data_IF_263891696528
#
_entry.id   IF_263891696528
#
_cell.length_a   1.000
_cell.length_b   1.000
_cell.length_c   1.000
_cell.angle_alpha   90.00
_cell.angle_beta   90.00
_cell.angle_gamma   90.00
#
_symmetry.space_group_name_H-M   'P 1'
#
loop_
_entity.id
_entity.type
_entity.pdbx_description
1 polymer ?
#
# COMPACT_ATOMS: atom_id res chain seq x y z
N UNK A 1 -20.38 -29.56 30.77
CA UNK A 1 -18.60 -29.29 30.70
C UNK A 1 -18.48 -28.05 30.56
N UNK A 2 -18.30 -27.40 32.03
CA UNK A 2 -18.03 -25.81 32.24
C UNK A 2 -17.17 -25.40 30.49
N UNK A 3 -17.62 -24.35 30.37
CA UNK A 3 -16.60 -23.78 29.16
C UNK A 3 -15.24 -23.11 29.51
N UNK A 4 -13.74 -23.31 29.13
CA UNK A 4 -12.48 -23.70 29.86
C UNK A 4 -12.17 -22.16 29.00
N UNK A 5 -11.68 -20.85 29.96
CA UNK A 5 -11.02 -19.47 29.44
C UNK A 5 -10.47 -20.03 28.21
N UNK A 6 -10.38 -19.31 27.16
CA UNK A 6 -9.70 -19.46 25.84
C UNK A 6 -7.98 -19.17 25.82
N UNK A 7 -7.65 -20.61 25.56
CA UNK A 7 -6.35 -20.71 25.85
C UNK A 7 -5.69 -19.26 24.26
N UNK A 8 -5.05 -18.13 24.27
CA UNK A 8 -4.86 -17.22 23.27
C UNK A 8 -4.39 -18.02 21.99
N UNK A 9 -3.67 -18.93 21.85
CA UNK A 9 -3.05 -19.28 20.83
C UNK A 9 -3.57 -20.57 19.94
N UNK A 10 -4.27 -20.82 20.48
CA UNK A 10 -5.79 -21.98 19.69
C UNK A 10 -6.91 -20.78 19.43
N UNK A 11 -7.05 -19.81 20.11
CA UNK A 11 -8.01 -18.70 19.97
C UNK A 11 -7.71 -18.02 18.53
N UNK A 12 -6.15 -17.69 18.14
CA UNK A 12 -5.41 -17.45 17.21
C UNK A 12 -5.44 -18.16 15.93
N UNK A 13 -5.49 -19.50 16.46
CA UNK A 13 -5.38 -20.57 14.96
C UNK A 13 -6.91 -20.40 14.95
N UNK A 14 -7.89 -20.67 15.33
CA UNK A 14 -9.54 -20.79 15.20
C UNK A 14 -9.74 -19.67 14.18
N UNK A 15 -9.22 -18.45 14.77
CA UNK A 15 -9.67 -17.08 14.19
C UNK A 15 -9.34 -17.39 12.58
N UNK A 16 -7.79 -17.08 12.89
CA UNK A 16 -6.75 -17.65 11.52
C UNK A 16 -7.36 -18.68 10.05
N UNK A 17 -7.99 -19.65 10.50
CA UNK A 17 -8.17 -20.77 9.35
C UNK A 17 -9.68 -20.38 9.23
N UNK A 18 -10.39 -19.33 10.00
CA UNK A 18 -11.56 -18.81 10.26
C UNK A 18 -11.30 -18.13 8.62
N UNK A 19 -10.76 -17.44 8.77
CA UNK A 19 -10.29 -16.08 7.87
C UNK A 19 -9.59 -16.77 6.61
N UNK A 20 -8.61 -17.97 6.93
CA UNK A 20 -8.49 -18.34 5.59
C UNK A 20 -9.36 -19.02 4.87
N UNK A 21 -10.14 -19.58 5.43
CA UNK A 21 -11.73 -20.39 4.57
C UNK A 21 -12.74 -19.63 4.27
N UNK A 22 -13.12 -18.29 4.32
CA UNK A 22 -13.72 -17.10 4.54
C UNK A 22 -15.02 -17.84 5.05
N UNK A 23 -14.89 -18.63 6.32
CA UNK A 23 -15.89 -18.58 6.89
C UNK A 23 -16.03 -18.02 8.16
N UNK A 24 -17.05 -16.73 8.30
CA UNK A 24 -17.26 -15.77 9.35
C UNK A 24 -17.58 -15.89 10.91
N UNK A 25 -18.59 -17.12 10.29
CA UNK A 25 -19.69 -18.04 11.69
C UNK A 25 -18.97 -19.38 11.25
N UNK A 26 -18.22 -20.49 12.03
CA UNK A 26 -17.87 -21.68 11.21
C UNK A 26 -19.24 -22.25 12.15
N UNK A 27 -19.68 -23.39 11.54
CA UNK A 27 -20.74 -23.85 12.12
C UNK A 27 -20.42 -25.39 13.36
N UNK A 28 -19.43 -25.56 12.83
CA UNK A 28 -18.56 -26.26 13.83
C UNK A 28 -18.48 -25.81 15.29
N UNK A 29 -19.47 -26.30 16.09
CA UNK A 29 -19.55 -25.93 17.58
C UNK A 29 -17.80 -25.97 18.26
N UNK A 30 -17.19 -26.56 17.71
CA UNK A 30 -15.43 -27.01 18.31
C UNK A 30 -14.84 -25.30 17.70
N UNK A 31 -15.03 -24.85 16.70
CA UNK A 31 -14.36 -23.80 16.24
C UNK A 31 -15.24 -22.61 16.26
N UNK A 32 -16.12 -22.34 17.18
CA UNK A 32 -16.90 -21.20 17.39
C UNK A 32 -16.08 -20.43 18.71
N UNK A 33 -16.24 -18.82 18.35
CA UNK A 33 -16.06 -18.35 19.37
C UNK A 33 -17.25 -17.28 20.25
N UNK A 34 -17.01 -17.54 21.56
CA UNK A 34 -18.01 -17.10 22.09
C UNK A 34 -17.87 -16.08 23.38
N UNK A 35 -18.38 -14.91 23.55
CA UNK A 35 -18.47 -14.05 24.86
C UNK A 35 -19.35 -14.23 25.62
N UNK A 36 -19.51 -14.30 27.00
CA UNK A 36 -19.67 -13.94 27.91
C UNK A 36 -20.44 -12.86 28.34
N UNK A 37 -21.14 -12.24 29.56
CA UNK A 37 -22.01 -10.76 29.85
C UNK A 37 -21.08 -10.23 30.55
N UNK A 38 -19.67 -10.18 31.20
CA UNK A 38 -18.60 -10.45 31.65
C UNK A 38 -17.47 -10.04 30.87
N UNK A 39 -17.40 -10.05 29.85
CA UNK A 39 -16.38 -10.10 28.19
C UNK A 39 -15.55 -11.17 28.30
N UNK A 40 -15.59 -12.78 28.62
CA UNK A 40 -14.70 -13.19 29.33
C UNK A 40 -15.11 -14.39 27.64
N UNK A 41 -14.11 -14.67 27.39
CA UNK A 41 -13.87 -15.70 25.70
C UNK A 41 -14.34 -16.36 26.63
N UNK A 42 -15.10 -17.22 25.59
CA UNK A 42 -14.98 -18.85 25.71
C UNK A 42 -15.16 -19.86 24.47
N UNK A 43 -14.54 -21.16 23.84
CA UNK A 43 -14.43 -21.72 22.90
C UNK A 43 -15.95 -22.22 22.81
N UNK A 44 -16.29 -22.61 21.56
CA UNK A 44 -17.99 -22.99 21.67
C UNK A 44 -19.05 -22.95 21.62
N UNK A 45 -19.86 -23.24 22.23
CA UNK A 45 -21.48 -22.81 22.63
C UNK A 45 -21.06 -23.13 24.32
N UNK A 46 -21.37 -22.06 25.24
CA UNK A 46 -21.14 -22.26 26.62
C UNK A 46 -21.97 -23.34 27.21
N UNK A 47 -21.74 -24.09 27.82
CA UNK A 47 -22.49 -24.91 28.59
C UNK A 47 -22.86 -24.40 29.94
N UNK A 48 -24.85 -24.22 29.60
CA UNK A 48 -25.39 -23.39 30.55
C UNK A 48 -26.13 -22.30 29.80
N UNK A 49 -27.12 -22.11 30.45
CA UNK A 49 -28.81 -21.00 30.10
C UNK A 49 -28.09 -19.59 30.22
N UNK A 50 -26.51 -19.70 30.29
CA UNK A 50 -26.47 -18.40 30.19
C UNK A 50 -25.99 -17.36 28.37
N UNK A 51 -26.56 -16.53 28.01
CA UNK A 51 -26.53 -15.61 27.05
C UNK A 51 -25.12 -15.45 26.66
N UNK A 52 -25.10 -16.03 25.50
CA UNK A 52 -23.69 -15.42 24.92
C UNK A 52 -23.84 -15.03 23.50
N UNK A 53 -22.93 -14.05 23.47
CA UNK A 53 -22.80 -13.85 21.58
C UNK A 53 -21.89 -14.44 21.19
N UNK A 54 -21.88 -14.70 19.92
CA UNK A 54 -20.74 -15.48 19.01
C UNK A 54 -20.23 -14.27 18.36
N UNK A 55 -18.80 -14.43 18.23
CA UNK A 55 -17.83 -13.83 18.02
C UNK A 55 -17.65 -14.06 16.10
N UNK A 56 -17.94 -12.76 15.41
CA UNK A 56 -17.30 -12.83 14.35
C UNK A 56 -16.22 -12.94 13.66
N UNK A 57 -15.50 -14.34 13.01
CA UNK A 57 -13.96 -14.42 12.79
C UNK A 57 -13.25 -14.29 11.86
N UNK A 58 -13.88 -13.13 10.87
CA UNK A 58 -13.45 -12.66 9.18
C UNK A 58 -12.55 -11.48 9.93
N UNK A 59 -11.87 -10.92 8.84
CA UNK A 59 -10.84 -9.80 9.55
C UNK A 59 -11.23 -9.25 9.78
N UNK A 60 -10.91 -8.47 10.96
CA UNK A 60 -10.68 -6.78 11.65
C UNK A 60 -10.95 -6.21 10.27
N UNK A 61 -10.90 -5.07 10.18
CA UNK A 61 -11.02 -4.21 9.29
C UNK A 61 -9.62 -3.86 9.39
N UNK A 62 -9.17 -4.54 8.43
CA UNK A 62 -7.76 -4.43 8.19
C UNK A 62 -7.29 -4.01 6.54
N UNK A 63 -6.94 -2.98 6.21
CA UNK A 63 -6.67 -2.24 4.84
C UNK A 63 -6.00 -3.10 4.11
N UNK A 64 -6.97 -3.67 3.57
CA UNK A 64 -5.63 -4.90 2.48
C UNK A 64 -5.49 -4.13 1.62
N UNK A 65 -5.20 -3.27 1.30
CA UNK A 65 -4.55 -2.51 0.57
C UNK A 65 -2.94 -2.33 0.96
N UNK A 66 -2.82 -1.70 2.06
CA UNK A 66 -1.49 -1.71 2.87
C UNK A 66 -1.34 -3.41 3.40
N UNK A 67 -1.89 -3.93 3.12
CA UNK A 67 -1.31 -5.80 3.43
C UNK A 67 -0.49 -5.99 2.00
N UNK A 68 -1.46 -5.85 1.03
CA UNK A 68 -0.87 -5.86 0.02
C UNK A 68 0.16 -5.15 -0.75
N UNK A 69 0.41 -4.04 -0.39
CA UNK A 69 1.28 -2.82 -0.26
C UNK A 69 2.72 -2.93 0.09
N UNK A 70 2.97 -3.73 1.73
CA UNK A 70 3.26 -4.59 2.65
C UNK A 70 3.97 -5.19 2.09
N UNK A 71 3.32 -6.32 1.61
CA UNK A 71 4.17 -7.07 0.90
C UNK A 71 4.84 -7.40 -0.79
N UNK A 72 4.51 -6.45 -1.63
CA UNK A 72 4.94 -5.94 -2.67
C UNK A 72 6.10 -5.27 -2.11
N UNK A 73 6.14 -4.44 -1.19
CA UNK A 73 7.33 -3.66 -1.18
C UNK A 73 8.81 -4.09 -0.41
N UNK A 74 8.91 -4.95 0.29
CA UNK A 74 9.09 -6.05 0.74
C UNK A 74 9.65 -7.13 -0.07
N UNK A 75 8.94 -7.60 -1.37
CA UNK A 75 9.17 -8.34 -1.84
C UNK A 75 9.61 -7.91 -3.67
N UNK A 76 9.68 -6.86 -3.88
CA UNK A 76 9.74 -6.44 -5.42
C UNK A 76 9.66 -4.53 -5.35
N UNK A 77 9.98 -4.43 -4.10
CA UNK A 77 11.15 -2.57 -4.22
C UNK A 77 12.36 -2.60 -3.73
N UNK A 78 13.34 -1.66 -4.64
CA UNK A 78 14.26 -1.65 -4.18
C UNK A 78 14.59 -1.95 -2.63
N UNK A 79 15.70 -2.28 -2.48
CA UNK A 79 16.56 -2.25 -1.18
C UNK A 79 16.65 -0.88 0.09
N UNK A 80 15.94 -0.68 1.08
CA UNK A 80 15.88 0.36 1.78
C UNK A 80 15.06 1.06 1.49
N UNK A 81 13.86 0.56 0.81
CA UNK A 81 12.46 1.32 0.58
C UNK A 81 11.96 1.15 2.18
N UNK A 82 11.16 2.70 2.49
CA UNK A 82 10.66 2.37 3.63
C UNK A 82 9.74 3.12 3.95
N UNK A 83 8.67 2.39 4.64
CA UNK A 83 6.98 2.89 4.50
C UNK A 83 7.21 3.89 5.68
N UNK A 84 6.63 5.29 5.63
CA UNK A 84 6.45 6.60 6.55
C UNK A 84 5.04 6.38 7.15
N UNK A 85 4.81 6.93 7.88
CA UNK A 85 3.49 6.61 9.08
C UNK A 85 3.62 7.74 9.82
N UNK A 86 3.25 9.37 9.34
CA UNK A 86 2.94 10.31 10.31
C UNK A 86 2.33 10.70 9.80
N UNK A 87 1.64 12.11 10.94
CA UNK A 87 0.17 12.17 10.87
C UNK A 87 0.02 12.76 9.36
N UNK A 88 0.95 13.86 9.15
CA UNK A 88 0.44 14.49 7.61
C UNK A 88 0.90 14.05 6.23
N UNK A 89 1.92 12.97 6.41
CA UNK A 89 2.91 12.27 5.45
C UNK A 89 2.73 10.90 5.65
N UNK A 90 2.14 10.23 4.61
CA UNK A 90 1.80 8.60 4.83
C UNK A 90 2.23 8.06 3.03
N UNK A 91 2.83 6.96 3.28
CA UNK A 91 3.74 6.42 2.03
C UNK A 91 4.88 5.79 2.30
N UNK A 92 5.58 5.47 0.76
CA UNK A 92 6.53 4.86 0.78
C UNK A 92 7.29 5.62 0.01
N UNK A 93 9.07 5.79 0.86
CA UNK A 93 10.00 6.42 0.50
C UNK A 93 10.99 5.46 -0.54
N UNK A 94 10.98 5.82 -1.49
CA UNK A 94 12.55 4.63 -1.67
C UNK A 94 12.82 5.73 -2.58
N UNK A 95 14.53 4.16 -3.24
CA UNK A 95 15.28 5.30 -4.15
C UNK A 95 15.36 4.85 -6.13
N UNK A 96 15.19 5.20 -6.92
CA UNK A 96 15.55 4.21 -8.10
C UNK A 96 16.76 5.01 -8.20
N UNK A 97 18.29 3.56 -8.78
CA UNK A 97 19.10 4.02 -9.91
C UNK A 97 19.13 3.47 -11.01
N UNK A 98 18.97 4.38 -12.31
CA UNK A 98 19.16 4.37 -13.59
C UNK A 98 20.35 3.81 -13.98
N UNK A 99 20.31 2.84 -15.14
CA UNK A 99 21.79 2.76 -16.14
C UNK A 99 22.64 3.74 -16.15
N UNK A 100 22.09 4.88 -16.85
CA UNK A 100 23.10 6.16 -16.70
C UNK A 100 23.80 6.89 -14.91
N UNK A 101 23.51 5.91 -14.37
CA UNK A 101 24.02 5.85 -12.66
C UNK A 101 23.41 7.15 -11.84
N UNK A 102 22.02 7.70 -12.62
CA UNK A 102 21.01 8.63 -11.83
C UNK A 102 20.53 8.81 -10.98
N UNK A 103 20.66 8.97 -9.73
CA UNK A 103 20.06 8.56 -8.78
C UNK A 103 18.58 9.33 -8.55
N UNK A 104 17.57 9.01 -8.27
CA UNK A 104 16.32 9.68 -8.21
C UNK A 104 15.68 9.06 -6.43
N UNK A 105 15.58 9.48 -5.86
CA UNK A 105 14.18 9.80 -4.49
C UNK A 105 13.04 9.64 -4.57
N UNK A 106 12.05 9.40 -4.23
CA UNK A 106 10.63 9.39 -4.94
C UNK A 106 9.72 8.92 -3.47
N UNK A 107 8.80 9.86 -3.65
CA UNK A 107 7.82 9.24 -2.21
C UNK A 107 5.90 9.25 -3.17
N UNK A 108 6.27 7.53 -2.57
CA UNK A 108 4.87 7.22 -3.53
C UNK A 108 3.42 7.12 -1.98
N UNK A 109 2.42 8.17 -2.38
CA UNK A 109 1.68 7.99 -1.52
C UNK A 109 0.03 7.78 -2.09
N UNK A 110 -0.93 7.61 -1.24
CA UNK A 110 -2.11 6.91 -1.45
C UNK A 110 -3.02 7.73 -1.56
N UNK A 111 -3.84 8.92 -2.30
CA UNK A 111 -4.68 10.00 -1.90
C UNK A 111 -6.15 10.13 -1.49
N UNK A 112 -6.53 8.76 -1.15
CA UNK A 112 -8.12 7.79 -0.77
C UNK A 112 -8.54 7.57 -1.85
N UNK A 113 -7.59 7.41 -2.79
CA UNK A 113 -8.13 7.09 -4.33
C UNK A 113 -7.25 6.26 -4.95
N UNK A 114 -6.17 6.85 -5.60
CA UNK A 114 -4.97 6.26 -6.19
C UNK A 114 -3.82 6.53 -5.72
N UNK A 115 -2.58 5.94 -5.91
CA UNK A 115 -1.24 6.10 -6.16
C UNK A 115 -0.88 7.31 -6.32
N UNK A 116 -0.22 8.26 -6.11
CA UNK A 116 0.34 9.34 -6.81
C UNK A 116 2.00 9.34 -6.07
N UNK A 117 3.35 9.61 -6.97
CA UNK A 117 4.48 9.78 -6.90
C UNK A 117 5.14 11.26 -6.85
N UNK A 118 6.07 11.42 -6.03
CA UNK A 118 6.56 12.92 -5.77
C UNK A 118 7.55 12.30 -5.64
N UNK A 119 8.52 13.38 -6.77
CA UNK A 119 10.02 13.54 -6.85
C UNK A 119 10.40 14.39 -5.29
N UNK A 120 11.56 13.34 -4.53
CA UNK A 120 12.11 13.96 -3.61
C UNK A 120 12.89 14.48 -3.58
N UNK A 121 14.00 14.08 -4.50
CA UNK A 121 15.42 14.48 -4.97
C UNK A 121 16.00 13.62 -6.50
N UNK A 122 16.48 14.17 -6.75
CA UNK A 122 16.87 15.63 -7.01
C UNK A 122 15.74 16.91 -7.23
N UNK A 123 16.23 18.11 -7.02
CA UNK A 123 14.96 18.96 -6.81
C UNK A 123 14.28 19.50 -8.25
N UNK A 124 14.13 18.82 -9.41
CA UNK A 124 14.02 18.91 -10.93
C UNK A 124 12.50 19.76 -10.90
N UNK A 125 11.21 19.48 -10.25
CA UNK A 125 10.46 20.43 -9.86
C UNK A 125 10.40 22.42 -10.29
N UNK A 126 12.05 22.81 -9.53
CA UNK A 126 12.57 23.83 -9.44
C UNK A 126 12.48 24.41 -11.11
N UNK A 127 13.54 23.70 -11.87
CA UNK A 127 13.55 23.45 -13.34
C UNK A 127 12.12 23.45 -14.11
N UNK A 128 11.32 22.78 -13.55
CA UNK A 128 9.93 23.38 -14.28
C UNK A 128 9.23 24.51 -13.97
N UNK A 129 9.17 24.78 -12.53
CA UNK A 129 8.96 26.13 -12.48
C UNK A 129 9.20 27.30 -13.35
N UNK A 130 10.81 27.00 -13.23
CA UNK A 130 11.39 28.21 -13.94
C UNK A 130 11.34 27.70 -15.85
N UNK A 131 10.71 26.91 -16.06
CA UNK A 131 10.21 26.61 -17.20
C UNK A 131 11.24 25.94 -18.34
N UNK A 132 13.03 25.58 -17.68
CA UNK A 132 14.09 24.80 -18.21
C UNK A 132 13.05 23.41 -18.88
N UNK A 133 12.45 22.66 -17.97
CA UNK A 133 11.97 21.41 -18.16
C UNK A 133 10.73 21.74 -18.60
N UNK A 134 10.52 21.39 -19.86
CA UNK A 134 8.48 21.67 -20.03
C UNK A 134 7.58 20.97 -19.06
N UNK A 135 6.66 21.33 -18.25
CA UNK A 135 5.93 20.19 -17.24
C UNK A 135 5.73 18.49 -17.99
N UNK A 136 5.24 19.03 -19.37
CA UNK A 136 4.65 17.79 -20.56
C UNK A 136 5.89 16.84 -21.02
N UNK A 137 6.74 17.87 -21.55
CA UNK A 137 8.10 17.28 -22.24
C UNK A 137 8.56 15.93 -20.72
N UNK A 138 8.49 16.70 -19.35
CA UNK A 138 9.55 15.78 -18.38
C UNK A 138 8.22 15.10 -17.76
N UNK A 139 7.25 15.06 -18.01
CA UNK A 139 5.95 14.66 -17.25
C UNK A 139 6.18 14.68 -15.76
N UNK A 140 6.63 15.67 -15.23
CA UNK A 140 7.05 16.17 -13.71
C UNK A 140 6.09 17.51 -13.81
N UNK A 141 5.47 17.60 -12.72
CA UNK A 141 4.62 18.81 -12.42
C UNK A 141 5.38 19.66 -11.80
N UNK A 142 5.04 21.01 -11.53
CA UNK A 142 5.82 22.03 -10.57
C UNK A 142 5.77 22.24 -8.88
N UNK A 143 5.21 20.95 -8.68
CA UNK A 143 5.11 20.55 -7.05
C UNK A 143 5.61 19.55 -6.59
N UNK A 144 6.37 19.00 -8.03
CA UNK A 144 7.30 18.05 -7.86
C UNK A 144 6.00 16.38 -8.06
N UNK A 145 5.09 16.57 -8.51
CA UNK A 145 4.39 15.38 -8.27
C UNK A 145 4.39 14.69 -10.00
N UNK A 146 4.83 13.82 -10.41
CA UNK A 146 4.94 12.93 -11.31
C UNK A 146 3.94 12.69 -11.91
N UNK A 147 3.83 12.55 -13.54
CA UNK A 147 2.53 12.73 -14.22
C UNK A 147 2.49 11.29 -14.55
N UNK A 148 1.78 10.10 -14.08
CA UNK A 148 1.65 8.64 -14.10
C UNK A 148 0.83 8.14 -15.18
N UNK A 149 0.15 8.86 -15.66
CA UNK A 149 -1.25 8.47 -16.68
C UNK A 149 -1.51 9.28 -17.54
N UNK A 150 -2.55 9.28 -18.71
CA UNK A 150 -2.50 9.94 -19.84
C UNK A 150 -3.77 10.98 -19.52
N UNK A 151 -4.43 10.81 -18.43
CA UNK A 151 -4.90 11.82 -17.48
C UNK A 151 -4.46 12.66 -16.71
N UNK A 152 -4.09 14.10 -16.87
CA UNK A 152 -4.04 15.21 -15.76
C UNK A 152 -4.72 14.65 -14.44
N UNK A 153 -3.50 14.25 -13.70
CA UNK A 153 -3.42 14.40 -11.61
C UNK A 153 -4.31 13.01 -11.71
N UNK A 154 -4.21 12.21 -12.46
CA UNK A 154 -4.77 10.92 -11.96
C UNK A 154 -3.14 9.95 -12.05
N UNK A 155 -3.42 9.20 -10.63
CA UNK A 155 -2.17 8.23 -10.44
C UNK A 155 -2.13 6.85 -10.83
N UNK A 156 -2.05 5.65 -10.11
CA UNK A 156 -2.10 4.45 -10.48
C UNK A 156 -3.23 3.63 -9.45
N UNK A 157 -3.62 2.49 -9.35
CA UNK A 157 -4.70 1.73 -8.73
C UNK A 157 -3.68 1.14 -7.43
N UNK A 158 -2.55 1.02 -7.67
CA UNK A 158 -1.34 0.19 -6.93
C UNK A 158 -0.54 0.73 -6.87
N UNK A 159 0.04 0.68 -5.54
CA UNK A 159 1.70 0.77 -5.03
C UNK A 159 2.42 -0.07 -6.07
N UNK A 160 2.30 -1.44 -7.01
CA UNK A 160 3.22 -2.01 -7.97
C UNK A 160 3.09 -0.74 -9.07
N UNK A 161 1.83 -0.45 -9.85
CA UNK A 161 1.78 0.05 -11.18
C UNK A 161 2.27 1.58 -10.94
N UNK A 162 2.55 2.31 -10.01
CA UNK A 162 2.79 3.65 -9.59
C UNK A 162 4.46 3.73 -9.78
N UNK A 163 4.81 2.52 -8.76
CA UNK A 163 6.45 1.82 -8.63
C UNK A 163 6.75 1.78 -10.11
N UNK A 164 6.06 0.75 -10.56
CA UNK A 164 6.75 0.30 -12.22
C UNK A 164 7.10 1.49 -13.24
N UNK A 165 5.95 2.53 -12.93
CA UNK A 165 6.07 3.55 -13.73
C UNK A 165 6.70 4.92 -13.33
N UNK A 166 7.22 4.59 -11.92
CA UNK A 166 8.24 5.60 -11.69
C UNK A 166 9.55 5.49 -11.78
N UNK A 167 9.84 4.22 -12.37
CA UNK A 167 10.89 3.40 -12.90
C UNK A 167 10.93 3.77 -14.27
N UNK A 168 10.07 4.04 -15.33
CA UNK A 168 10.38 4.19 -16.38
C UNK A 168 10.32 5.63 -16.73
N UNK A 169 9.72 6.42 -15.79
CA UNK A 169 9.93 7.90 -15.48
C UNK A 169 11.03 8.21 -15.71
N UNK A 170 12.04 7.36 -14.00
CA UNK A 170 13.17 8.16 -14.17
C UNK A 170 14.03 8.13 -15.28
N UNK A 171 13.96 6.46 -16.05
CA UNK A 171 15.35 6.57 -17.38
C UNK A 171 14.38 7.85 -18.25
N UNK A 172 13.57 7.62 -18.31
CA UNK A 172 12.78 8.69 -18.95
C UNK A 172 13.17 10.06 -19.08
N UNK A 173 13.59 10.34 -17.68
CA UNK A 173 14.37 11.90 -17.01
C UNK A 173 15.13 12.26 -17.57
N UNK A 174 16.00 11.36 -17.57
CA UNK A 174 17.76 10.62 -17.72
C UNK A 174 17.76 11.74 -19.10
N UNK A 175 16.95 11.07 -20.14
CA UNK A 175 17.36 11.65 -21.76
C UNK A 175 16.64 13.02 -21.56
N UNK A 176 15.40 13.65 -21.03
CA UNK A 176 15.36 14.85 -21.04
C UNK A 176 16.64 15.63 -20.31
N UNK A 177 16.97 15.46 -18.57
CA UNK A 177 18.44 16.41 -18.87
C UNK A 177 19.45 16.06 -19.85
N UNK A 178 19.45 15.13 -20.53
CA UNK A 178 20.60 15.26 -21.42
C UNK A 178 20.05 16.19 -22.65
N UNK A 179 18.92 16.95 -22.92
CA UNK A 179 18.73 17.44 -23.71
C UNK A 179 18.03 16.77 -25.09
N UNK A 180 17.49 15.57 -24.54
CA UNK A 180 16.63 14.31 -25.41
C UNK A 180 14.75 15.27 -25.24
N UNK A 181 13.70 14.49 -26.10
CA UNK A 181 12.65 14.42 -26.01
C UNK A 181 12.36 13.20 -24.49
N UNK A 182 11.51 13.08 -24.37
CA UNK A 182 11.01 12.01 -23.31
C UNK A 182 10.96 10.72 -24.49
N UNK A 183 11.65 9.77 -23.92
CA UNK A 183 11.51 8.84 -24.95
C UNK A 183 10.07 7.75 -24.90
N UNK A 184 9.34 7.76 -24.02
CA UNK A 184 8.18 6.98 -23.13
C UNK A 184 6.88 7.82 -23.77
N UNK A 185 6.65 8.72 -24.75
CA UNK A 185 5.81 9.41 -24.73
C UNK A 185 5.50 9.63 -26.00
N UNK A 186 3.75 9.21 -26.99
CA UNK A 186 3.48 9.34 -27.82
C UNK A 186 3.63 11.10 -28.26
N UNK A 187 3.91 11.78 -27.66
CA UNK A 187 3.29 13.44 -27.58
C UNK A 187 5.43 13.53 -28.32
N UNK A 188 5.80 13.78 -29.30
CA UNK A 188 7.49 13.89 -29.60
C UNK A 188 7.39 13.64 -31.19
N UNK A 189 6.50 13.69 -32.35
CA UNK A 189 6.84 13.54 -33.72
C UNK A 189 6.24 14.41 -34.19
#
# INVERSE_FOLDING_TARGET
MTGKPGDLNELRDIIRQAQLENTPYPDDPARRITVGKDGTIYRGDQAGDEPVSRVHHGTFAADRRLAADLWFARAKMPEGTVYVDEPDVRGWAYSITTELNERYTLFAFFDGREYRVKLVDPPLEQLVRENVIGAHDGHLYPDGTICLSGTRGVGQPSLEEAYAKSVLWALGMGFVRNGYAFPFAVEGR
#
